data_IF_956809958202
#
_entry.id   IF_956809958202
#
_cell.length_a   1.000
_cell.length_b   1.000
_cell.length_c   1.000
_cell.angle_alpha   90.00
_cell.angle_beta   90.00
_cell.angle_gamma   90.00
#
_symmetry.space_group_name_H-M   'P 1'
#
loop_
_entity.id
_entity.type
_entity.pdbx_description
1 polymer ?
#
# COMPACT_ATOMS: atom_id res chain seq x y z
N UNK A 1 1.27 4.01 22.98
CA UNK A 1 -0.27 3.18 23.32
C UNK A 1 -1.36 3.63 23.28
N UNK A 2 -2.22 3.09 22.08
CA UNK A 2 -3.06 3.15 21.57
C UNK A 2 -3.95 3.71 22.80
N UNK A 3 -4.57 5.17 23.13
CA UNK A 3 -5.28 5.49 24.04
C UNK A 3 -7.38 5.60 23.97
N UNK A 4 -7.49 3.85 23.48
CA UNK A 4 -8.79 3.34 22.80
C UNK A 4 -9.78 2.90 24.21
N UNK A 5 -10.56 3.48 23.64
CA UNK A 5 -11.57 2.73 24.65
C UNK A 5 -12.25 1.49 24.77
N UNK A 6 -11.30 0.88 23.48
CA UNK A 6 -11.58 -0.34 23.48
C UNK A 6 -10.37 -1.39 24.29
N UNK A 7 -10.82 -2.92 25.17
CA UNK A 7 -9.92 -3.71 25.25
C UNK A 7 -8.71 -4.33 25.05
N UNK A 8 -7.76 -4.46 25.28
CA UNK A 8 -6.63 -5.16 24.26
C UNK A 8 -6.95 -6.40 23.84
N UNK A 9 -7.63 -7.13 24.64
CA UNK A 9 -8.00 -8.73 24.07
C UNK A 9 -9.00 -8.42 22.20
N UNK A 10 -9.74 -7.88 22.61
CA UNK A 10 -10.97 -7.20 21.29
C UNK A 10 -9.67 -6.48 20.28
N UNK A 11 -9.11 -5.63 20.48
CA UNK A 11 -7.77 -5.26 19.75
C UNK A 11 -6.89 -6.44 19.10
N UNK A 12 -6.46 -7.32 19.90
CA UNK A 12 -5.90 -8.52 19.54
C UNK A 12 -6.71 -9.56 18.54
N UNK A 13 -8.06 -9.43 18.69
CA UNK A 13 -8.72 -10.27 18.21
C UNK A 13 -9.47 -9.75 16.44
N UNK A 14 -9.67 -8.36 16.72
CA UNK A 14 -9.74 -7.08 15.47
C UNK A 14 -8.72 -6.93 14.34
N UNK A 15 -7.35 -7.64 15.09
CA UNK A 15 -5.90 -7.30 14.59
C UNK A 15 -5.77 -9.00 13.64
N UNK A 16 -6.36 -10.36 14.48
CA UNK A 16 -6.86 -10.96 13.68
C UNK A 16 -7.23 -11.18 12.53
N UNK A 17 -8.46 -10.52 12.57
CA UNK A 17 -9.52 -10.64 12.26
C UNK A 17 -8.91 -10.01 10.32
N UNK A 18 -8.23 -8.73 10.71
CA UNK A 18 -8.09 -8.03 9.88
C UNK A 18 -6.83 -8.83 8.75
N UNK A 19 -5.89 -9.30 9.29
CA UNK A 19 -4.69 -9.97 8.42
C UNK A 19 -5.98 -11.10 7.82
N UNK A 20 -7.39 -11.87 8.47
CA UNK A 20 -7.73 -12.91 7.88
C UNK A 20 -8.79 -12.02 6.29
N UNK A 21 -9.25 -10.76 6.77
CA UNK A 21 -9.62 -10.09 5.50
C UNK A 21 -8.52 -9.43 4.62
N UNK A 22 -7.56 -9.33 4.95
CA UNK A 22 -6.00 -9.11 4.03
C UNK A 22 -5.90 -10.37 2.81
N UNK A 23 -5.78 -11.68 3.49
CA UNK A 23 -5.81 -12.57 2.68
C UNK A 23 -6.81 -13.04 2.11
N UNK A 24 -7.88 -13.02 2.27
CA UNK A 24 -9.21 -13.79 1.59
C UNK A 24 -9.83 -12.28 0.73
N UNK A 25 -8.54 -11.22 0.74
CA UNK A 25 -9.35 -10.13 -0.32
C UNK A 25 -9.18 -10.54 -2.31
N UNK A 26 -10.28 -10.05 -2.73
CA UNK A 26 -10.50 -10.64 -3.87
C UNK A 26 -9.93 -8.95 -4.21
N UNK A 27 -8.87 -8.89 -5.75
CA UNK A 27 -8.83 -7.70 -6.03
C UNK A 27 -10.22 -6.90 -6.69
N UNK A 28 -10.44 -5.93 -6.95
CA UNK A 28 -11.63 -5.28 -7.41
C UNK A 28 -13.15 -5.21 -6.70
N UNK A 29 -13.24 -5.86 -5.43
CA UNK A 29 -13.90 -5.70 -4.45
C UNK A 29 -13.56 -4.73 -3.01
N UNK A 30 -14.40 -3.92 -3.57
CA UNK A 30 -14.63 -2.56 -2.70
C UNK A 30 -14.58 -2.54 -1.26
N UNK A 31 -15.90 -3.54 -0.94
CA UNK A 31 -16.24 -4.05 0.23
C UNK A 31 -15.20 -4.52 1.44
N UNK A 32 -14.18 -5.52 0.81
CA UNK A 32 -13.46 -6.02 1.75
C UNK A 32 -11.51 -5.23 1.68
N UNK A 33 -12.00 -4.35 0.63
CA UNK A 33 -10.82 -2.80 1.21
C UNK A 33 -11.58 -1.61 2.47
N UNK A 34 -12.59 -1.56 1.76
CA UNK A 34 -12.95 -0.97 3.39
C UNK A 34 -13.13 -1.56 4.68
N UNK A 35 -13.81 -2.95 4.36
CA UNK A 35 -13.56 -3.10 5.95
C UNK A 35 -11.93 -3.87 6.38
N UNK A 36 -11.02 -3.92 5.60
CA UNK A 36 -9.73 -3.80 5.83
C UNK A 36 -8.90 -2.68 6.49
N UNK A 37 -9.63 -1.38 5.38
CA UNK A 37 -9.31 -0.19 5.98
C UNK A 37 -10.11 0.17 7.48
N UNK A 38 -11.26 -0.37 7.81
CA UNK A 38 -12.10 0.26 9.07
C UNK A 38 -11.59 -0.93 10.06
N UNK A 39 -11.22 -1.69 9.91
CA UNK A 39 -10.07 -3.11 10.85
C UNK A 39 -9.07 -2.19 10.96
N UNK A 40 -8.47 -1.66 10.28
CA UNK A 40 -7.06 -0.65 10.67
C UNK A 40 -7.25 0.53 11.51
N UNK A 41 -8.37 1.56 10.73
CA UNK A 41 -8.77 2.38 11.57
C UNK A 41 -9.01 2.06 13.34
N UNK A 42 -9.39 1.32 13.72
CA UNK A 42 -10.29 0.54 14.57
C UNK A 42 -9.02 -0.01 15.93
N UNK A 43 -7.62 -0.47 14.78
CA UNK A 43 -6.48 -0.97 15.22
C UNK A 43 -6.20 0.40 16.31
N UNK A 44 -5.82 1.28 15.43
CA UNK A 44 -4.71 2.78 15.30
C UNK A 44 -5.56 3.59 16.47
N UNK A 45 -7.12 3.82 16.24
CA UNK A 45 -7.74 4.89 17.14
C UNK A 45 -8.18 3.99 18.58
N UNK A 46 -8.43 2.93 18.73
CA UNK A 46 -8.63 2.27 19.68
C UNK A 46 -10.52 2.19 19.84
N UNK A 47 -11.03 3.43 19.26
CA UNK A 47 -12.85 3.52 19.19
C UNK A 47 -13.14 2.87 19.06
N UNK A 48 -14.47 2.32 20.08
CA UNK A 48 -15.80 1.82 19.66
C UNK A 48 -16.49 2.07 18.60
N UNK A 49 -16.59 3.42 18.17
CA UNK A 49 -17.10 4.19 16.85
C UNK A 49 -16.38 3.29 15.59
N UNK A 50 -15.52 3.25 15.55
CA UNK A 50 -14.87 2.75 14.62
C UNK A 50 -14.90 0.85 14.37
N UNK A 51 -14.81 0.18 15.47
CA UNK A 51 -15.36 -0.89 15.14
C UNK A 51 -16.80 -1.08 14.87
N UNK A 52 -18.02 -0.32 15.46
CA UNK A 52 -19.31 -0.09 14.90
C UNK A 52 -18.85 0.01 13.77
N UNK A 53 -18.27 0.94 13.02
CA UNK A 53 -18.29 1.01 11.28
C UNK A 53 -17.66 -0.49 10.52
N UNK A 54 -16.84 -1.09 11.17
CA UNK A 54 -16.24 -1.79 10.41
C UNK A 54 -17.76 -3.18 10.69
N UNK A 55 -17.94 -3.33 11.92
CA UNK A 55 -19.42 -4.43 11.58
C UNK A 55 -20.70 -4.02 10.84
N UNK A 56 -20.97 -2.46 10.51
CA UNK A 56 -21.50 -2.62 9.31
C UNK A 56 -20.70 -2.74 8.05
N UNK A 57 -19.75 -2.57 7.46
CA UNK A 57 -19.09 -2.80 6.24
C UNK A 57 -19.05 -4.43 6.68
N UNK A 58 -18.59 -5.26 7.69
CA UNK A 58 -18.98 -6.48 7.59
C UNK A 58 -19.88 -7.54 6.91
N UNK A 59 -21.29 -6.91 7.00
CA UNK A 59 -22.35 -7.31 7.23
C UNK A 59 -22.83 -7.20 5.83
N UNK A 60 -22.38 -5.67 4.77
CA UNK A 60 -22.25 -5.63 3.78
C UNK A 60 -21.72 -6.27 2.79
N UNK A 61 -20.88 -7.22 3.16
CA UNK A 61 -20.45 -8.44 2.64
C UNK A 61 -21.20 -9.46 2.02
N UNK A 62 -20.84 -10.09 1.11
CA UNK A 62 -21.21 -11.37 0.62
C UNK A 62 -20.97 -12.37 1.16
N UNK A 63 -22.05 -13.18 1.45
CA UNK A 63 -22.68 -14.00 2.35
C UNK A 63 -21.35 -15.36 2.72
N UNK A 64 -20.90 -15.67 1.29
CA UNK A 64 -19.99 -16.74 1.25
C UNK A 64 -18.34 -16.16 1.58
N UNK A 65 -18.17 -15.26 1.40
CA UNK A 65 -17.23 -14.28 1.38
C UNK A 65 -17.01 -14.34 2.81
N UNK A 66 -17.96 -13.42 3.61
CA UNK A 66 -18.18 -13.80 5.14
C UNK A 66 -17.44 -14.78 5.75
N UNK A 67 -18.35 -15.71 5.77
CA UNK A 67 -18.06 -17.19 5.65
C UNK A 67 -16.67 -17.99 6.05
N UNK A 68 -15.94 -17.60 4.92
CA UNK A 68 -14.57 -17.99 4.83
C UNK A 68 -13.48 -17.00 5.36
N UNK A 69 -13.82 -15.37 5.62
CA UNK A 69 -12.85 -14.62 6.58
C UNK A 69 -13.17 -15.35 7.92
N UNK A 70 -14.18 -15.75 8.45
CA UNK A 70 -14.43 -16.42 9.96
C UNK A 70 -13.98 -17.60 10.31
N UNK A 71 -14.02 -18.35 8.73
CA UNK A 71 -13.22 -19.74 9.07
C UNK A 71 -11.78 -19.22 9.25
N UNK A 72 -11.22 -18.45 8.38
CA UNK A 72 -9.71 -18.25 8.17
C UNK A 72 -9.39 -17.57 9.70
N UNK A 73 -10.01 -16.56 10.32
CA UNK A 73 -9.89 -15.91 11.70
C UNK A 73 -10.08 -16.40 12.69
N UNK A 74 -10.83 -17.44 12.52
CA UNK A 74 -10.35 -18.62 13.68
C UNK A 74 -9.08 -19.86 13.57
N UNK A 75 -8.93 -20.06 12.38
CA UNK A 75 -7.57 -20.72 12.35
C UNK A 75 -6.62 -19.71 12.75
N UNK A 76 -6.50 -18.75 12.32
CA UNK A 76 -5.52 -17.46 12.45
C UNK A 76 -5.55 -17.46 14.13
N UNK A 77 -6.61 -17.51 14.81
CA UNK A 77 -6.72 -16.77 16.32
C UNK A 77 -6.17 -17.96 16.96
N UNK A 78 -6.44 -19.12 16.51
CA UNK A 78 -5.80 -20.40 17.15
C UNK A 78 -4.33 -20.63 16.92
N UNK A 79 -4.26 -20.42 15.59
CA UNK A 79 -2.26 -20.46 15.15
C UNK A 79 -1.49 -19.22 16.62
N UNK A 80 -2.23 -17.70 16.56
CA UNK A 80 -1.73 -17.05 17.76
C UNK A 80 -1.87 -17.35 18.67
N UNK A 81 -2.90 -18.05 19.68
CA UNK A 81 -2.80 -18.68 20.71
C UNK A 81 -1.63 -19.85 20.76
N UNK A 82 -1.42 -20.71 19.81
CA UNK A 82 -0.40 -22.15 19.91
C UNK A 82 0.64 -21.01 20.01
N UNK A 83 1.27 -20.12 19.01
CA UNK A 83 2.51 -19.34 19.33
C UNK A 83 2.66 -18.44 20.85
N UNK A 84 1.62 -18.00 21.32
CA UNK A 84 1.63 -17.25 22.22
C UNK A 84 2.20 -18.44 23.73
N UNK A 85 1.78 -19.46 23.48
CA UNK A 85 1.96 -20.71 24.37
C UNK A 85 3.58 -21.06 24.32
N UNK A 86 3.67 -21.31 23.13
CA UNK A 86 4.91 -21.86 22.83
C UNK A 86 6.37 -20.67 23.14
N UNK A 87 5.96 -19.31 23.00
CA UNK A 87 6.69 -18.47 23.65
C UNK A 87 7.03 -18.52 24.82
N UNK A 88 5.78 -18.66 25.94
CA UNK A 88 5.75 -18.96 27.63
C UNK A 88 6.60 -20.03 27.69
N UNK A 89 7.09 -20.72 26.64
CA UNK A 89 7.56 -22.24 27.39
C UNK A 89 9.01 -21.99 26.68
N UNK A 90 10.07 -20.62 26.38
CA UNK A 90 10.86 -20.65 25.86
C UNK A 90 11.87 -19.96 26.71
N UNK A 91 10.79 -19.00 27.55
CA UNK A 91 11.73 -18.12 28.23
C UNK A 91 12.45 -19.02 29.66
N UNK A 92 12.35 -19.89 29.85
CA UNK A 92 12.89 -21.05 30.68
C UNK A 92 14.05 -21.59 30.56
N UNK A 93 14.43 -21.87 29.56
CA UNK A 93 15.59 -22.59 28.34
C UNK A 93 16.66 -21.91 27.29
N UNK A 94 17.54 -21.59 27.82
CA UNK A 94 18.70 -21.60 26.45
C UNK A 94 17.79 -20.20 25.83
N UNK A 95 18.75 -19.30 25.32
CA UNK A 95 20.08 -19.55 25.04
C UNK A 95 21.26 -20.57 24.06
N UNK A 96 20.68 -20.52 22.70
CA UNK A 96 21.15 -20.88 21.31
C UNK A 96 20.25 -20.87 20.75
N UNK A 97 20.61 -20.60 19.80
CA UNK A 97 21.64 -20.11 18.39
C UNK A 97 21.24 -19.02 17.69
N UNK A 98 22.11 -18.24 17.07
CA UNK A 98 22.80 -17.26 17.03
C UNK A 98 22.75 -18.13 14.80
N UNK A 99 21.79 -18.38 14.27
CA UNK A 99 22.05 -18.71 12.87
C UNK A 99 22.62 -17.36 12.11
N UNK A 100 23.80 -17.11 11.71
CA UNK A 100 24.89 -16.61 11.52
C UNK A 100 24.65 -17.25 9.64
N UNK A 101 23.88 -16.88 8.98
CA UNK A 101 24.19 -17.02 7.56
C UNK A 101 25.13 -16.04 6.86
N UNK A 102 26.27 -17.14 6.50
CA UNK A 102 27.42 -16.43 5.97
C UNK A 102 26.99 -16.23 4.55
N UNK A 103 27.56 -14.92 4.10
CA UNK A 103 27.99 -14.02 3.35
C UNK A 103 29.55 -14.68 2.26
N UNK A 104 28.81 -15.84 1.46
CA UNK A 104 30.49 -15.92 0.44
C UNK A 104 30.45 -14.41 -0.40
N UNK A 105 32.00 -14.28 0.01
CA UNK A 105 32.37 -13.72 -0.41
C UNK A 105 33.35 -13.11 -1.81
N UNK A 106 33.07 -11.90 -2.60
CA UNK A 106 34.37 -11.64 -3.52
C UNK A 106 34.13 -12.49 -4.84
N UNK A 107 34.92 -11.59 -6.15
CA UNK A 107 35.50 -10.39 -6.20
C UNK A 107 35.00 -8.89 -7.23
N UNK A 108 35.17 -8.20 -6.99
CA UNK A 108 35.20 -6.64 -7.74
C UNK A 108 36.48 -7.17 -9.06
N UNK A 109 35.63 -6.58 -10.26
CA UNK A 109 36.28 -6.06 -11.44
C UNK A 109 35.67 -5.05 -11.55
N UNK A 110 36.48 -4.15 -12.25
CA UNK A 110 36.88 -2.71 -12.62
C UNK A 110 36.46 -2.71 -14.14
N UNK A 111 35.71 -1.66 -14.85
CA UNK A 111 35.69 -1.34 -15.79
C UNK A 111 35.28 -1.74 -17.25
N UNK A 112 34.16 -0.86 -17.76
CA UNK A 112 33.68 -0.33 -18.84
C UNK A 112 32.35 0.18 -19.16
N UNK A 113 33.00 1.49 -19.40
CA UNK A 113 31.41 2.23 -20.09
C UNK A 113 31.60 2.09 -21.93
N UNK A 114 30.88 2.52 -22.31
CA UNK A 114 29.40 2.30 -22.59
C UNK A 114 28.65 2.26 -23.47
N UNK A 115 27.41 1.35 -23.78
CA UNK A 115 27.00 1.28 -24.69
C UNK A 115 25.03 0.54 -24.19
N UNK A 116 24.18 2.10 -24.59
CA UNK A 116 22.76 2.01 -24.92
C UNK A 116 22.35 1.09 -23.92
N UNK A 117 21.88 1.43 -22.65
CA UNK A 117 21.02 0.97 -21.66
C UNK A 117 19.88 1.68 -21.96
N UNK A 118 18.67 1.53 -22.75
CA UNK A 118 17.57 2.03 -22.31
C UNK A 118 16.88 0.81 -21.21
N UNK A 119 16.41 1.05 -20.33
CA UNK A 119 15.88 0.28 -19.47
C UNK A 119 16.46 0.31 -17.86
N UNK A 120 16.62 1.29 -17.70
CA UNK A 120 16.88 1.96 -16.01
C UNK A 120 16.26 3.12 -15.49
N UNK A 121 15.70 3.82 -15.76
CA UNK A 121 14.54 5.00 -15.51
C UNK A 121 13.23 4.81 -14.47
N UNK A 122 13.05 3.75 -14.63
CA UNK A 122 11.75 3.30 -14.31
C UNK A 122 11.91 2.83 -12.48
N UNK A 123 12.93 1.77 -12.30
CA UNK A 123 13.71 1.98 -10.78
C UNK A 123 14.25 3.00 -10.10
N UNK A 124 15.22 3.92 -10.96
CA UNK A 124 15.16 5.27 -10.66
C UNK A 124 14.66 6.53 -9.82
N UNK A 125 13.20 6.57 -10.48
CA UNK A 125 11.93 7.12 -10.07
C UNK A 125 11.07 6.54 -9.18
N UNK A 126 11.52 5.19 -8.59
CA UNK A 126 10.76 4.69 -7.38
C UNK A 126 11.43 5.18 -6.35
N UNK A 127 12.65 5.18 -6.38
CA UNK A 127 13.99 5.08 -5.51
C UNK A 127 14.10 6.99 -4.80
N UNK A 128 13.16 7.67 -5.76
CA UNK A 128 13.21 9.21 -5.47
C UNK A 128 14.36 9.73 -5.98
N UNK A 129 15.39 9.47 -6.42
CA UNK A 129 16.81 9.73 -6.49
C UNK A 129 16.45 10.32 -8.37
N UNK A 130 15.55 11.20 -8.99
CA UNK A 130 15.06 12.06 -9.69
C UNK A 130 16.84 12.53 -10.65
N UNK A 131 17.15 12.13 -11.76
CA UNK A 131 18.56 12.29 -12.15
C UNK A 131 17.37 13.91 -12.85
N UNK A 132 18.09 15.27 -12.49
CA UNK A 132 17.79 16.29 -13.34
C UNK A 132 18.17 16.68 -14.65
N UNK A 133 16.83 15.32 -15.10
CA UNK A 133 16.73 15.68 -16.79
C UNK A 133 16.74 17.28 -17.02
N UNK A 134 16.83 18.66 -17.42
CA UNK A 134 16.46 18.96 -18.27
C UNK A 134 15.72 20.65 -17.72
N UNK A 135 16.56 21.78 -16.96
CA UNK A 135 15.85 22.77 -17.38
C UNK A 135 15.07 23.76 -18.34
N UNK A 136 14.52 22.58 -19.19
CA UNK A 136 14.33 23.20 -20.66
C UNK A 136 12.63 22.76 -21.46
N UNK A 137 12.30 21.75 -20.14
CA UNK A 137 11.10 21.47 -21.00
C UNK A 137 9.73 22.22 -20.59
N UNK A 138 9.68 22.61 -19.29
CA UNK A 138 8.63 23.61 -18.80
C UNK A 138 8.39 24.98 -19.65
N UNK A 139 9.66 25.70 -20.15
CA UNK A 139 9.76 26.74 -20.72
C UNK A 139 9.25 26.08 -22.56
N UNK A 140 9.43 25.22 -23.33
CA UNK A 140 9.17 24.69 -24.49
C UNK A 140 7.51 24.49 -24.14
N UNK A 141 7.15 23.58 -23.32
CA UNK A 141 5.60 23.24 -23.18
C UNK A 141 4.69 24.26 -22.95
N UNK A 142 4.95 25.39 -21.93
CA UNK A 142 4.85 26.61 -22.41
C UNK A 142 4.69 27.77 -23.54
N UNK A 143 5.83 27.76 -24.58
CA UNK A 143 5.23 28.24 -25.77
C UNK A 143 4.86 27.66 -26.83
N UNK A 144 5.11 26.21 -26.68
CA UNK A 144 4.12 25.40 -27.67
C UNK A 144 2.34 25.84 -26.93
N UNK A 145 2.44 25.79 -25.78
CA UNK A 145 0.76 26.02 -25.65
C UNK A 145 0.46 27.68 -25.79
N UNK A 146 1.64 28.72 -25.68
CA UNK A 146 0.83 29.70 -26.50
C UNK A 146 0.81 30.16 -27.78
N UNK A 147 1.37 29.16 -28.91
CA UNK A 147 1.26 29.46 -29.93
C UNK A 147 0.18 28.27 -30.30
N UNK A 148 -0.07 27.81 -29.83
CA UNK A 148 -1.41 26.62 -29.60
C UNK A 148 -2.95 27.68 -30.07
N UNK A 149 -2.90 29.10 -28.69
CA UNK A 149 -3.73 29.57 -28.07
C UNK A 149 -4.17 30.76 -29.03
N UNK A 150 -2.82 31.14 -29.53
CA UNK A 150 -2.43 32.03 -30.94
C UNK A 150 -3.44 31.84 -32.58
N UNK A 151 -2.84 30.43 -32.65
CA UNK A 151 -3.51 29.69 -33.45
C UNK A 151 -5.25 30.04 -33.37
N UNK A 152 -5.14 29.38 -32.55
CA UNK A 152 -6.97 29.46 -32.08
C UNK A 152 -7.70 31.10 -32.17
N UNK A 153 -6.98 31.98 -31.83
CA UNK A 153 -7.36 33.13 -31.68
C UNK A 153 -7.35 33.80 -32.99
N UNK A 154 -6.39 33.39 -33.93
CA UNK A 154 -6.57 33.62 -35.60
C UNK A 154 -7.35 33.32 -36.21
N UNK A 155 -8.13 31.95 -35.84
CA UNK A 155 -8.94 30.79 -36.30
C UNK A 155 -10.39 31.81 -36.57
N UNK A 156 -10.83 31.91 -34.61
CA UNK A 156 -11.31 32.93 -34.54
C UNK A 156 -11.96 34.08 -34.85
N UNK A 157 -10.61 35.04 -35.42
CA UNK A 157 -11.28 35.95 -35.72
C UNK A 157 -11.08 35.85 -37.39
N UNK A 158 -10.85 35.17 -38.25
CA UNK A 158 -11.08 34.93 -39.73
C UNK A 158 -12.63 34.17 -39.95
N UNK A 159 -13.26 34.14 -38.86
CA UNK A 159 -14.91 33.65 -38.85
C UNK A 159 -15.80 34.91 -38.51
N UNK A 160 -15.18 36.35 -38.15
CA UNK A 160 -16.11 37.46 -38.44
C UNK A 160 -16.29 37.84 -39.99
N UNK A 161 -17.64 36.98 -40.75
CA UNK A 161 -18.36 37.81 -41.60
C UNK A 161 -18.22 39.48 -41.27
N UNK A 162 -17.29 40.06 -42.34
CA UNK A 162 -18.06 40.95 -43.22
C UNK A 162 -18.98 41.33 -43.66
N UNK A 163 -20.04 41.65 -42.79
CA UNK A 163 -21.34 41.91 -43.33
C UNK A 163 -21.03 43.10 -43.74
N UNK A 164 -21.16 43.62 -45.21
CA UNK A 164 -21.66 44.57 -45.97
C UNK A 164 -22.55 43.94 -46.68
#
# INVERSE_FOLDING_TARGET
>A
MPQGTLDRETLEAVGVLARAVERERVPGVLECRLLANALKRTLDSGRENELTEASRVFRTLDAELRDRIVARARVEAQQARTQAKATETVDTDASRDVVTQEIPAIPARRGAEPKGRAGTNFLAALNGLRPAATAGSRGAARDRLRAAVDSQRRVGKRMEPTLD
#
